data_IF_397233901231
#
_entry.id   IF_397233901231
#
_cell.length_a   1.000
_cell.length_b   1.000
_cell.length_c   1.000
_cell.angle_alpha   90.00
_cell.angle_beta   90.00
_cell.angle_gamma   90.00
#
_symmetry.space_group_name_H-M   'P 1'
#
loop_
_entity.id
_entity.type
_entity.pdbx_description
1 polymer ?
#
# COMPACT_ATOMS: atom_id res chain seq x y z
N UNK A 1 -14.95 -1.33 21.82
CA UNK A 1 -14.34 -1.18 21.38
C UNK A 1 -13.49 -1.91 21.16
N UNK A 2 -13.26 -2.05 20.14
CA UNK A 2 -12.58 -2.87 20.22
C UNK A 2 -11.84 -2.97 19.57
N UNK A 3 -10.04 -2.29 19.65
CA UNK A 3 -9.16 -2.22 19.07
C UNK A 3 -8.54 -3.58 18.51
N UNK A 4 -7.82 -3.71 17.80
CA UNK A 4 -7.32 -4.43 17.12
C UNK A 4 -6.62 -5.47 18.16
N UNK A 5 -6.80 -6.78 18.07
CA UNK A 5 -6.06 -7.70 19.43
C UNK A 5 -4.82 -7.78 19.02
N UNK A 6 -4.24 -7.41 17.54
CA UNK A 6 -2.93 -8.02 17.22
C UNK A 6 -1.80 -6.89 17.37
N UNK A 7 -2.43 -5.64 17.47
CA UNK A 7 -1.27 -4.77 17.19
C UNK A 7 -2.11 -3.06 17.12
N UNK A 8 -1.50 -2.13 17.80
CA UNK A 8 -1.92 -0.75 18.24
C UNK A 8 -1.32 -0.62 16.91
N UNK A 9 -2.31 0.47 15.87
CA UNK A 9 -2.00 1.26 14.89
C UNK A 9 -1.63 2.67 15.25
N UNK A 10 -0.68 3.35 14.36
CA UNK A 10 0.11 4.18 14.86
C UNK A 10 -1.25 5.57 13.93
N UNK A 11 -1.03 6.57 14.51
CA UNK A 11 -1.90 7.77 13.98
C UNK A 11 -3.02 7.62 13.45
N UNK A 12 -3.90 6.52 14.27
CA UNK A 12 -5.36 6.07 13.49
C UNK A 12 -5.73 5.62 12.91
N UNK A 13 -4.16 4.96 12.03
CA UNK A 13 -4.62 4.20 10.94
C UNK A 13 -5.18 2.72 11.03
N UNK A 14 -6.37 2.07 10.14
CA UNK A 14 -7.10 0.91 10.35
C UNK A 14 -6.37 -0.08 9.26
N UNK A 15 -6.89 -1.23 9.57
CA UNK A 15 -6.63 -2.44 9.08
C UNK A 15 -8.27 -2.47 8.11
N UNK A 16 -7.68 -2.86 7.05
CA UNK A 16 -8.19 -3.16 5.75
C UNK A 16 -8.38 -4.00 4.87
N UNK A 17 -9.26 -5.00 4.69
CA UNK A 17 -9.29 -6.02 3.74
C UNK A 17 -8.95 -6.04 2.11
N UNK A 18 -7.94 -7.08 1.61
CA UNK A 18 -7.20 -6.95 0.58
C UNK A 18 -8.34 -5.80 -0.77
N UNK A 19 -8.83 -6.85 -0.70
CA UNK A 19 -10.12 -6.18 -2.23
C UNK A 19 -10.38 -4.49 -1.78
N UNK A 20 -10.79 -4.61 -0.67
CA UNK A 20 -11.31 -2.94 -0.42
C UNK A 20 -9.62 -1.82 -0.62
N UNK A 21 -8.95 -2.55 0.43
CA UNK A 21 -7.72 -1.51 -0.34
C UNK A 21 -7.33 -1.39 -1.39
N UNK A 22 -7.60 -2.32 -2.30
CA UNK A 22 -7.29 -2.04 -3.64
C UNK A 22 -7.73 -0.75 -4.36
N UNK A 23 -8.92 -1.36 -3.85
CA UNK A 23 -10.20 -0.23 -4.76
C UNK A 23 -10.09 1.30 -4.06
N UNK A 24 -9.48 1.19 -2.86
CA UNK A 24 -9.29 2.47 -2.35
C UNK A 24 -7.88 3.33 -3.36
N UNK A 25 -6.39 2.47 -2.77
CA UNK A 25 -5.18 2.84 -3.26
C UNK A 25 -5.37 3.21 -4.75
N UNK A 26 -6.29 2.94 -5.71
CA UNK A 26 -6.31 2.68 -6.93
C UNK A 26 -6.18 4.23 -7.32
N UNK A 27 -7.57 4.97 -6.32
CA UNK A 27 -8.24 6.23 -6.66
C UNK A 27 -7.21 7.44 -5.93
N UNK A 28 -6.23 6.96 -5.35
CA UNK A 28 -5.19 7.94 -4.23
C UNK A 28 -4.46 8.39 -5.15
N UNK A 29 -3.81 9.64 -5.21
CA UNK A 29 -2.93 10.29 -6.04
C UNK A 29 -1.97 10.33 -5.52
N UNK A 30 -0.85 9.19 -6.06
CA UNK A 30 0.66 9.04 -5.48
C UNK A 30 1.47 8.89 -6.36
N UNK A 31 2.94 8.75 -6.32
CA UNK A 31 3.81 8.69 -7.62
C UNK A 31 3.61 7.13 -8.07
N UNK A 32 3.58 7.19 -9.25
CA UNK A 32 3.29 5.52 -9.96
C UNK A 32 4.26 4.36 -9.38
N UNK A 33 5.24 4.73 -9.12
CA UNK A 33 6.03 3.91 -8.47
C UNK A 33 5.81 3.47 -7.06
N UNK A 34 5.12 4.19 -6.37
CA UNK A 34 4.75 3.91 -5.10
C UNK A 34 2.93 3.00 -5.25
N UNK A 35 2.61 3.33 -6.59
CA UNK A 35 1.63 2.95 -6.37
C UNK A 35 1.68 1.58 -7.20
N UNK A 36 2.48 1.35 -8.01
CA UNK A 36 2.64 -0.14 -8.53
C UNK A 36 3.32 -0.98 -7.57
N UNK A 37 4.15 -0.47 -6.10
CA UNK A 37 4.80 -1.27 -4.77
C UNK A 37 3.41 -1.79 -4.20
N UNK A 38 2.42 -0.48 -3.96
CA UNK A 38 0.97 -0.53 -3.12
C UNK A 38 0.10 -2.07 -4.00
N UNK A 39 0.24 -1.96 -5.47
CA UNK A 39 -0.98 -3.39 -5.60
C UNK A 39 0.05 -4.34 -5.96
N UNK A 40 1.69 -4.49 -6.18
CA UNK A 40 2.44 -5.59 -5.57
C UNK A 40 1.93 -6.48 -4.29
N UNK A 41 2.58 -5.54 -3.46
CA UNK A 41 2.12 -5.62 -2.31
C UNK A 41 1.04 -6.34 -1.77
N UNK A 42 -0.68 -5.91 -2.60
CA UNK A 42 -1.76 -6.49 -2.13
C UNK A 42 -2.00 -8.06 -2.10
N UNK A 43 -0.83 -8.79 -3.53
CA UNK A 43 -0.96 -9.63 -3.99
C UNK A 43 -0.65 -10.55 -2.84
N UNK A 44 0.21 -10.21 -2.16
CA UNK A 44 1.03 -11.10 -1.17
C UNK A 44 0.41 -11.08 0.72
N UNK A 45 -0.90 -10.31 0.09
CA UNK A 45 -1.74 -9.95 1.24
C UNK A 45 -2.63 -10.85 1.60
N UNK A 46 -2.83 -11.60 2.94
CA UNK A 46 -4.00 -12.29 2.89
C UNK A 46 -5.16 -11.76 2.51
N UNK A 47 -6.24 -12.21 2.97
CA UNK A 47 -7.86 -11.62 2.63
C UNK A 47 -7.85 -10.37 3.67
N UNK A 48 -7.49 -10.52 4.21
CA UNK A 48 -8.05 -9.56 5.86
C UNK A 48 -6.75 -8.18 5.57
N UNK A 49 -5.57 -8.54 4.25
CA UNK A 49 -4.60 -7.30 4.37
C UNK A 49 -3.53 -7.88 5.27
N UNK A 50 -3.75 -8.57 5.96
CA UNK A 50 -2.50 -8.76 6.73
C UNK A 50 -1.18 -10.00 6.17
N UNK A 51 -0.09 -10.21 6.59
CA UNK A 51 0.73 -10.96 7.01
C UNK A 51 2.05 -10.64 5.10
N UNK A 52 1.71 -9.33 5.03
CA UNK A 52 2.05 -8.67 3.86
C UNK A 52 3.99 -8.85 3.91
N UNK A 53 4.56 -9.80 3.56
CA UNK A 53 5.97 -9.85 3.85
C UNK A 53 7.15 -10.71 2.75
N UNK A 54 6.97 -10.28 1.75
CA UNK A 54 7.31 -10.24 0.46
C UNK A 54 8.85 -10.26 0.62
N UNK A 55 9.32 -9.16 1.18
CA UNK A 55 10.73 -8.48 1.44
C UNK A 55 11.32 -7.54 0.28
N UNK A 56 12.50 -7.03 0.55
CA UNK A 56 12.11 -5.92 -0.74
C UNK A 56 13.13 -6.39 -1.90
N UNK A 57 14.30 -7.71 -1.76
CA UNK A 57 14.67 -8.42 -3.10
C UNK A 57 13.72 -8.88 -3.56
N UNK A 58 12.75 -9.68 -3.18
CA UNK A 58 11.50 -9.95 -3.57
C UNK A 58 10.78 -8.85 -4.65
N UNK A 59 10.23 -7.70 -4.27
CA UNK A 59 9.54 -6.73 -4.44
C UNK A 59 10.63 -6.14 -5.91
N UNK A 60 12.04 -6.30 -5.65
CA UNK A 60 12.50 -5.47 -6.83
C UNK A 60 12.54 -6.65 -7.83
N UNK A 61 12.56 -7.63 -7.67
CA UNK A 61 12.79 -8.94 -9.03
C UNK A 61 11.50 -8.46 -9.33
N UNK A 62 10.28 -8.87 -8.60
CA UNK A 62 9.11 -9.02 -9.26
C UNK A 62 8.66 -7.65 -10.26
N UNK A 63 8.93 -6.28 -9.21
CA UNK A 63 8.63 -5.14 -10.39
C UNK A 63 9.91 -4.77 -10.77
N UNK A 64 10.96 -5.40 -11.29
CA UNK A 64 11.34 -5.23 -12.32
C UNK A 64 12.45 -3.52 -11.96
N UNK A 65 12.31 -3.50 -10.57
CA UNK A 65 13.13 -2.00 -10.01
C UNK A 65 14.58 -2.31 -9.06
N UNK A 66 15.08 -1.14 -8.64
CA UNK A 66 16.05 -1.41 -7.37
C UNK A 66 15.81 -1.59 -6.22
N UNK A 67 16.19 -2.19 -4.92
CA UNK A 67 16.14 -2.32 -4.35
C UNK A 67 15.72 -0.85 -3.46
N UNK A 68 16.57 0.23 -3.71
CA UNK A 68 16.47 1.32 -3.07
C UNK A 68 14.86 2.04 -3.66
N UNK A 69 14.62 2.07 -5.11
CA UNK A 69 13.20 2.58 -5.42
C UNK A 69 12.37 1.14 -4.55
N UNK A 70 12.13 0.35 -4.11
CA UNK A 70 11.44 -0.56 -3.03
C UNK A 70 11.21 0.01 -2.05
N UNK A 71 12.73 0.46 -1.20
CA UNK A 71 12.52 1.22 -0.06
C UNK A 71 11.93 2.60 0.03
N UNK A 72 12.33 3.21 -1.10
CA UNK A 72 11.29 5.14 -0.88
C UNK A 72 9.72 4.24 -1.45
N UNK A 73 9.49 3.70 -2.17
CA UNK A 73 8.03 3.14 -2.00
C UNK A 73 7.65 2.34 -1.13
N UNK A 74 8.27 1.90 -0.48
CA UNK A 74 7.53 1.14 1.08
C UNK A 74 7.61 2.29 2.14
N UNK A 75 8.20 3.33 2.40
CA UNK A 75 8.46 4.45 3.11
C UNK A 75 7.82 5.67 2.70
N UNK A 76 6.75 5.66 1.35
CA UNK A 76 6.22 6.87 1.12
C UNK A 76 4.73 5.71 1.46
N UNK A 77 4.22 4.98 1.11
CA UNK A 77 3.06 4.09 1.56
C UNK A 77 2.84 4.13 2.82
N UNK A 78 4.17 3.89 3.74
CA UNK A 78 4.09 4.13 5.31
C UNK A 78 3.84 5.20 5.96
N UNK A 79 4.32 6.04 5.29
CA UNK A 79 4.06 7.74 5.58
C UNK A 79 2.89 8.12 5.43
N UNK A 80 2.29 7.88 3.90
CA UNK A 80 0.68 7.95 3.95
C UNK A 80 -0.37 6.97 4.65
N UNK A 81 -0.04 6.24 5.35
CA UNK A 81 -0.66 5.68 6.04
C UNK A 81 -1.02 4.38 5.23
N UNK A 82 -1.10 3.81 4.44
CA UNK A 82 -1.13 2.97 3.75
C UNK A 82 -1.35 1.58 3.91
N UNK A 83 0.34 1.26 4.62
CA UNK A 83 0.53 -0.04 5.07
C UNK A 83 1.09 0.60 6.67
N UNK A 84 1.30 -0.60 7.36
CA UNK A 84 1.79 -0.22 8.61
C UNK A 84 2.73 -1.27 8.84
N UNK A 85 4.33 -1.35 9.25
CA UNK A 85 5.05 -2.27 9.90
C UNK A 85 4.32 -2.91 10.53
N UNK A 86 4.07 -4.47 10.96
CA UNK A 86 3.50 -4.96 12.34
C UNK A 86 5.06 -5.80 12.98
N UNK A 87 5.91 -5.73 12.16
CA UNK A 87 6.76 -6.95 13.25
C UNK A 87 8.23 -6.38 11.83
N UNK A 88 8.89 -5.88 12.48
CA UNK A 88 10.24 -5.91 12.18
C UNK A 88 10.78 -6.90 11.62
N UNK A 89 11.62 -7.52 10.55
CA UNK A 89 11.95 -8.43 10.13
C UNK A 89 13.79 -9.13 10.72
N UNK A 90 14.21 -10.04 10.51
CA UNK A 90 15.55 -10.23 11.05
C UNK A 90 15.87 -10.53 10.23
N UNK A 91 17.52 -9.65 9.93
CA UNK A 91 18.59 -10.25 8.83
C UNK A 91 18.88 -11.21 9.12
N UNK A 92 19.84 -12.10 10.31
CA UNK A 92 20.40 -12.92 10.30
C UNK A 92 19.43 -14.39 10.42
N UNK A 93 18.10 -14.18 10.19
CA UNK A 93 17.28 -15.15 10.37
C UNK A 93 16.91 -15.14 9.19
N UNK A 94 16.53 -14.20 8.26
CA UNK A 94 16.58 -14.11 6.86
C UNK A 94 15.22 -14.14 7.09
N UNK A 95 14.42 -13.15 7.82
CA UNK A 95 13.02 -12.85 8.04
C UNK A 95 12.73 -11.26 7.36
N UNK A 96 11.53 -11.10 7.01
CA UNK A 96 11.36 -9.91 5.88
C UNK A 96 10.99 -9.37 6.92
N UNK A 97 10.57 -7.93 6.92
CA UNK A 97 9.08 -6.78 7.52
C UNK A 97 7.91 -7.50 6.90
N UNK A 98 7.12 -7.28 8.01
CA UNK A 98 5.77 -7.79 7.83
C UNK A 98 4.92 -6.68 8.02
N UNK A 99 3.88 -6.22 7.03
CA UNK A 99 3.22 -5.60 7.08
C UNK A 99 1.28 -5.70 7.08
N UNK A 100 0.90 -4.77 7.29
CA UNK A 100 -0.91 -5.15 7.32
C UNK A 100 -1.52 -3.72 6.17
N UNK A 101 -2.04 -4.06 5.73
CA UNK A 101 -2.57 -3.23 4.72
C UNK A 101 -3.80 -2.02 5.50
N UNK A 102 -3.44 -0.87 5.73
CA UNK A 102 -4.49 0.14 6.54
C UNK A 102 -4.67 1.53 5.61
N UNK A 103 -5.73 2.13 5.99
CA UNK A 103 -5.86 3.41 5.31
C UNK A 103 -5.77 4.18 6.16
N UNK A 104 -5.24 5.60 6.29
CA UNK A 104 -5.02 6.31 6.77
C UNK A 104 -6.25 7.01 7.57
N UNK A 105 -6.56 7.79 9.00
CA UNK A 105 -7.55 8.28 9.30
C UNK A 105 -8.24 9.69 8.47
N UNK A 106 -6.92 10.20 7.89
CA UNK A 106 -7.26 11.65 6.69
C UNK A 106 -7.69 11.42 5.40
N UNK A 107 -8.25 9.71 5.17
CA UNK A 107 -8.43 9.42 4.21
C UNK A 107 -9.39 10.48 3.40
N UNK A 108 -10.30 10.69 4.12
CA UNK A 108 -11.16 11.50 2.98
C UNK A 108 -10.74 13.20 2.57
N UNK A 109 -9.55 13.83 3.40
CA UNK A 109 -9.36 14.55 3.10
C UNK A 109 -8.03 14.21 2.02
N UNK A 110 -7.71 13.83 1.37
CA UNK A 110 -6.70 13.26 0.52
C UNK A 110 -7.07 13.62 -1.02
N UNK A 111 -6.34 14.33 -1.58
CA UNK A 111 -6.72 13.51 -2.88
C UNK A 111 -7.11 12.48 -3.54
N UNK A 112 -8.24 12.10 -4.24
CA UNK A 112 -8.70 11.07 -4.45
C UNK A 112 -9.55 11.26 -5.87
N UNK A 113 -9.34 10.36 -6.93
CA UNK A 113 -10.69 10.29 -8.09
C UNK A 113 -11.94 9.84 -7.46
N UNK A 114 -13.03 10.55 -8.36
CA UNK A 114 -14.02 9.99 -7.75
C UNK A 114 -14.76 8.86 -7.88
N UNK A 115 -15.68 7.95 -7.64
CA UNK A 115 -15.75 6.83 -7.85
C UNK A 115 -16.55 6.45 -9.55
N UNK A 116 -15.67 5.58 -9.85
CA UNK A 116 -15.74 5.67 -11.53
C UNK A 116 -14.76 6.14 -12.26
N UNK A 117 -14.43 7.26 -11.47
CA UNK A 117 -13.07 7.95 -12.59
C UNK A 117 -12.10 7.67 -13.13
N UNK A 118 -11.95 6.34 -12.36
CA UNK A 118 -10.41 5.72 -12.47
C UNK A 118 -10.48 5.14 -13.54
N UNK A 119 -11.56 4.46 -14.06
CA UNK A 119 -11.91 3.77 -15.30
C UNK A 119 -12.31 4.47 -15.98
N UNK A 120 -12.48 5.89 -16.48
CA UNK A 120 -12.80 6.28 -17.66
C UNK A 120 -11.34 6.79 -17.76
N UNK A 121 -11.52 6.93 -19.58
CA UNK A 121 -9.86 7.23 -20.53
C UNK A 121 -9.85 8.29 -19.92
N UNK A 122 -10.62 9.28 -19.81
CA UNK A 122 -10.49 11.26 -19.53
C UNK A 122 -9.57 11.36 -18.17
N UNK A 123 -9.70 10.78 -17.36
CA UNK A 123 -9.48 10.53 -15.97
C UNK A 123 -8.34 10.00 -15.84
N UNK A 124 -8.43 9.33 -17.05
CA UNK A 124 -6.21 8.06 -17.20
C UNK A 124 -5.62 9.40 -17.95
N UNK A 125 -5.91 10.46 -18.19
CA UNK A 125 -5.09 11.63 -19.47
C UNK A 125 -5.05 11.09 -20.44
N UNK A 126 -5.75 10.32 -20.94
CA UNK A 126 -5.45 9.13 -22.56
C UNK A 126 -5.60 9.77 -23.25
N UNK A 127 -7.33 10.86 -22.84
CA UNK A 127 -7.34 11.78 -24.40
C UNK A 127 -7.70 12.27 -23.97
N UNK A 128 -6.83 13.92 -23.51
CA UNK A 128 -7.06 14.92 -23.20
C UNK A 128 -6.52 15.23 -24.15
N UNK A 129 -7.01 16.00 -24.11
CA UNK A 129 -6.50 16.63 -25.35
C UNK A 129 -6.26 17.72 -25.30
N UNK A 130 -6.42 17.88 -25.66
CA UNK A 130 -5.55 18.67 -26.35
C UNK A 130 -4.83 18.84 -26.43
#
# INVERSE_FOLDING_TARGET
MTASPLFDLEDGAQPIDRFDWERVIRRVSMPSAAMFLGLTLATYADTNGSRVRPGTDRLARVMGVSVPTVKRGLATLRETGFIQRVKQGNRWAHQADEYQLTVPPNLFDLQMLEPGESDSLESLGIIDEP
#
